data_IF_562483944468
#
_entry.id   IF_562483944468
#
_cell.length_a   1.000
_cell.length_b   1.000
_cell.length_c   1.000
_cell.angle_alpha   90.00
_cell.angle_beta   90.00
_cell.angle_gamma   90.00
#
_symmetry.space_group_name_H-M   'P 1'
#
loop_
_entity.id
_entity.type
_entity.pdbx_description
1 polymer ?
#
# COMPACT_ATOMS: atom_id res chain seq x y z
N UNK A 1 -18.98 7.62 19.06
CA UNK A 1 -17.79 8.30 20.14
C UNK A 1 -16.40 7.51 19.29
N UNK A 2 -16.09 9.35 19.05
CA UNK A 2 -14.72 9.16 18.37
C UNK A 2 -13.60 9.33 19.67
N UNK A 3 -12.90 7.95 19.65
CA UNK A 3 -11.73 7.96 20.59
C UNK A 3 -10.28 8.34 19.88
N UNK A 4 -10.01 9.92 21.09
CA UNK A 4 -9.12 10.26 20.61
C UNK A 4 -7.87 9.84 20.75
N UNK A 5 -7.30 8.87 19.86
CA UNK A 5 -5.61 8.29 19.90
C UNK A 5 -4.63 9.02 19.91
N UNK A 6 -4.72 9.33 21.37
CA UNK A 6 -3.65 9.81 22.40
C UNK A 6 -2.41 9.09 22.68
N UNK A 7 -2.25 8.33 21.88
CA UNK A 7 -1.00 7.36 22.01
C UNK A 7 0.62 7.75 21.73
N UNK A 8 1.96 7.63 22.29
CA UNK A 8 2.63 8.30 21.93
C UNK A 8 2.85 7.96 20.72
N UNK A 9 3.60 8.65 20.05
CA UNK A 9 3.91 7.92 18.31
C UNK A 9 4.76 7.07 18.43
N UNK A 10 5.73 6.76 19.07
CA UNK A 10 6.35 5.85 19.27
C UNK A 10 5.68 4.23 19.47
N UNK A 11 4.88 4.63 20.72
CA UNK A 11 4.19 3.31 21.24
C UNK A 11 3.23 2.82 20.08
N UNK A 12 2.71 4.15 19.54
CA UNK A 12 1.52 3.48 18.39
C UNK A 12 2.01 3.11 17.35
N UNK A 13 3.27 3.32 16.26
CA UNK A 13 4.20 2.43 15.50
C UNK A 13 4.68 1.05 16.15
N UNK A 14 4.84 0.71 17.15
CA UNK A 14 5.01 -0.55 18.07
C UNK A 14 4.12 -1.74 17.43
N UNK A 15 2.73 -0.72 18.17
CA UNK A 15 1.51 -1.33 18.09
C UNK A 15 1.28 -1.92 16.60
N UNK A 16 1.50 -1.08 15.38
CA UNK A 16 1.17 -1.50 14.07
C UNK A 16 2.19 -2.78 14.03
N UNK A 17 3.68 -2.83 14.07
CA UNK A 17 4.30 -3.40 14.03
C UNK A 17 3.86 -4.47 14.28
N UNK A 18 3.86 -4.65 15.63
CA UNK A 18 3.79 -5.60 16.43
C UNK A 18 2.32 -6.93 15.72
N UNK A 19 1.21 -6.08 15.12
CA UNK A 19 0.19 -6.64 14.68
C UNK A 19 0.35 -7.04 13.34
N UNK A 20 1.23 -6.11 12.53
CA UNK A 20 1.67 -6.75 11.37
C UNK A 20 2.34 -8.15 10.91
N UNK A 21 3.57 -8.48 12.26
CA UNK A 21 4.13 -9.77 12.15
C UNK A 21 3.60 -10.38 12.85
N UNK A 22 2.43 -10.51 13.75
CA UNK A 22 1.84 -11.45 14.30
C UNK A 22 0.45 -11.96 13.66
N UNK A 23 -0.95 -10.86 13.94
CA UNK A 23 -2.09 -11.13 12.93
C UNK A 23 -2.23 -11.29 11.85
N UNK A 24 -1.82 -10.26 11.21
CA UNK A 24 -1.95 -9.40 9.49
C UNK A 24 -1.83 -11.12 8.71
N UNK A 25 -0.56 -11.44 8.72
CA UNK A 25 -0.33 -12.94 8.01
C UNK A 25 -1.53 -14.14 8.86
N UNK A 26 -1.93 -14.31 10.12
CA UNK A 26 -2.54 -15.35 10.32
C UNK A 26 -3.49 -15.09 10.18
N UNK A 27 -4.28 -14.27 10.16
CA UNK A 27 -5.94 -14.04 9.27
C UNK A 27 -5.61 -14.07 7.64
N UNK A 28 -4.28 -14.29 7.01
CA UNK A 28 -4.25 -13.91 5.66
C UNK A 28 -4.20 -12.65 5.25
N UNK A 29 -3.94 -11.57 5.93
CA UNK A 29 -3.94 -10.26 5.24
C UNK A 29 -3.03 -10.12 4.10
N UNK A 30 -3.42 -10.60 2.89
CA UNK A 30 -2.24 -10.49 1.76
C UNK A 30 -3.09 -9.48 0.79
N UNK A 31 -2.00 -9.40 -0.37
CA UNK A 31 -2.63 -8.59 -1.14
C UNK A 31 -2.03 -9.14 -2.44
N UNK A 32 -2.80 -9.81 -3.10
CA UNK A 32 -2.41 -10.37 -4.70
C UNK A 32 -2.64 -9.00 -5.82
N UNK A 33 -1.41 -9.31 -6.63
CA UNK A 33 -1.39 -8.46 -7.62
C UNK A 33 -1.21 -9.10 -9.28
N UNK A 34 -2.16 -8.82 -10.12
CA UNK A 34 -2.23 -8.92 -11.49
C UNK A 34 -2.38 -7.99 -12.49
N UNK A 35 -2.59 -8.39 -13.78
CA UNK A 35 -2.22 -7.51 -14.83
C UNK A 35 -1.57 -6.12 -14.95
N UNK A 36 -0.07 -6.82 -14.49
CA UNK A 36 0.88 -5.56 -14.45
C UNK A 36 1.07 -5.09 -15.41
N UNK A 37 1.09 -3.53 -15.53
CA UNK A 37 1.61 -3.00 -17.24
C UNK A 37 2.36 -1.94 -17.19
N UNK A 38 3.59 -1.85 -17.56
CA UNK A 38 4.84 -1.15 -17.27
C UNK A 38 4.39 0.07 -18.47
N UNK A 39 4.67 1.42 -18.43
CA UNK A 39 4.97 2.60 -19.33
C UNK A 39 5.56 3.38 -18.38
N UNK A 40 6.84 3.74 -19.52
CA UNK A 40 7.58 4.99 -19.15
C UNK A 40 6.89 6.38 -19.12
N UNK A 41 7.06 6.87 -18.11
CA UNK A 41 7.07 8.38 -18.23
C UNK A 41 8.26 9.02 -18.03
N UNK A 42 9.26 9.87 -18.98
CA UNK A 42 10.00 10.47 -19.00
C UNK A 42 11.37 10.02 -18.40
N UNK A 43 11.92 10.22 -17.53
CA UNK A 43 13.15 9.46 -16.67
C UNK A 43 12.52 8.43 -15.89
N UNK A 44 10.91 8.17 -15.28
CA UNK A 44 10.09 7.27 -14.36
C UNK A 44 9.12 6.63 -15.03
N UNK A 45 8.55 5.19 -14.56
CA UNK A 45 7.78 4.57 -15.14
C UNK A 45 6.74 3.95 -14.39
N UNK A 46 5.88 4.42 -14.74
CA UNK A 46 4.38 4.18 -14.21
C UNK A 46 3.69 2.53 -14.23
N UNK A 47 3.63 2.27 -13.06
CA UNK A 47 3.44 0.81 -13.04
C UNK A 47 1.91 0.81 -12.83
N UNK A 48 1.08 -0.08 -13.33
CA UNK A 48 -0.49 -0.15 -13.12
C UNK A 48 -0.59 -1.60 -13.10
N UNK A 49 -1.36 -2.36 -11.76
CA UNK A 49 -1.83 -3.06 -11.37
C UNK A 49 -2.92 -3.62 -10.65
N UNK A 50 -3.80 -4.68 -11.00
CA UNK A 50 -5.19 -5.12 -10.17
C UNK A 50 -4.45 -5.72 -9.09
N UNK A 51 -4.85 -4.69 -7.76
CA UNK A 51 -5.01 -5.27 -6.45
C UNK A 51 -6.35 -6.72 -6.13
N UNK A 52 -5.90 -7.57 -5.58
CA UNK A 52 -6.89 -8.03 -5.02
C UNK A 52 -6.26 -7.92 -3.05
N UNK A 53 -7.17 -7.58 -2.43
CA UNK A 53 -7.52 -7.52 -1.26
C UNK A 53 -8.49 -9.11 -0.54
N UNK A 54 -7.37 -9.79 0.25
CA UNK A 54 -7.59 -11.55 0.69
C UNK A 54 -9.00 -11.09 2.12
N UNK A 55 -8.74 -9.49 2.57
CA UNK A 55 -9.57 -9.73 3.67
C UNK A 55 -11.50 -8.83 3.25
N UNK A 56 -11.46 -7.77 2.55
CA UNK A 56 -11.95 -7.36 1.99
C UNK A 56 -12.65 -7.93 0.39
N UNK A 57 -12.13 -8.97 0.02
CA UNK A 57 -12.88 -9.75 -0.89
C UNK A 57 -12.98 -9.03 -1.80
N UNK A 58 -12.26 -7.57 -2.12
CA UNK A 58 -12.19 -6.85 -3.76
C UNK A 58 -10.99 -6.61 -4.26
N UNK A 59 -11.05 -6.55 -5.76
CA UNK A 59 -10.05 -6.14 -6.06
C UNK A 59 -10.34 -4.31 -6.61
N UNK A 60 -9.17 -3.96 -6.46
CA UNK A 60 -9.47 -2.21 -6.92
C UNK A 60 -8.04 -2.07 -7.83
N UNK A 61 -8.20 -1.18 -8.86
CA UNK A 61 -6.74 -0.70 -9.45
C UNK A 61 -5.76 0.11 -8.62
N UNK A 62 -4.33 -0.01 -8.78
CA UNK A 62 -3.31 0.38 -8.16
C UNK A 62 -2.14 1.14 -9.60
N UNK A 63 -2.38 2.29 -9.34
CA UNK A 63 -1.36 2.66 -10.00
C UNK A 63 0.05 3.87 -9.50
N UNK A 64 1.34 3.47 -9.61
CA UNK A 64 2.63 3.72 -9.14
C UNK A 64 3.27 4.39 -10.01
N UNK A 65 3.80 5.68 -9.52
CA UNK A 65 4.55 6.34 -10.71
C UNK A 65 5.66 6.00 -9.44
N UNK A 66 7.02 5.19 -10.22
CA UNK A 66 8.35 4.73 -9.45
C UNK A 66 9.44 5.49 -10.60
N UNK A 67 10.45 5.87 -9.90
CA UNK A 67 12.05 6.28 -10.37
C UNK A 67 13.02 6.19 -9.71
N UNK A 68 14.31 6.54 -10.05
CA UNK A 68 15.47 7.23 -9.45
C UNK A 68 15.52 8.51 -8.87
N UNK A 69 15.74 8.64 -7.55
CA UNK A 69 16.12 10.29 -7.47
C UNK A 69 17.56 10.43 -8.17
N UNK A 70 18.01 11.74 -8.01
CA UNK A 70 19.10 11.90 -8.46
C UNK A 70 20.69 11.71 -7.78
N UNK A 71 20.45 10.51 -6.61
CA UNK A 71 21.96 9.47 -6.54
C UNK A 71 21.30 8.12 -6.97
N UNK A 72 20.09 8.06 -7.88
CA UNK A 72 19.78 6.74 -8.11
C UNK A 72 18.96 6.17 -7.48
N UNK A 73 18.43 6.07 -6.63
CA UNK A 73 17.64 5.60 -5.57
C UNK A 73 16.29 5.35 -6.08
N UNK A 74 16.06 4.54 -6.13
CA UNK A 74 15.07 3.90 -6.66
C UNK A 74 13.52 4.76 -5.77
N UNK A 75 12.58 5.52 -6.12
CA UNK A 75 11.34 6.14 -4.84
C UNK A 75 10.47 5.79 -5.53
N UNK A 76 9.08 6.25 -4.85
CA UNK A 76 7.42 6.12 -5.17
C UNK A 76 7.12 7.76 -4.85
N UNK A 77 7.36 8.07 -6.40
CA UNK A 77 6.64 9.66 -6.91
C UNK A 77 5.18 9.59 -6.38
N UNK A 78 4.44 9.23 -6.89
CA UNK A 78 2.96 8.96 -6.69
C UNK A 78 2.42 7.48 -6.52
N UNK A 79 1.58 7.61 -5.46
CA UNK A 79 0.76 6.28 -5.18
C UNK A 79 -0.87 5.99 -5.68
N UNK A 80 -1.93 5.40 -6.43
CA UNK A 80 -2.90 5.95 -6.83
C UNK A 80 -3.90 4.92 -6.70
N UNK A 81 -4.72 5.09 -5.45
CA UNK A 81 -5.01 3.50 -5.23
C UNK A 81 -6.87 3.65 -4.91
N UNK A 82 -7.52 2.87 -5.09
CA UNK A 82 -9.09 3.02 -4.95
C UNK A 82 -9.40 2.36 -3.55
N UNK A 83 -9.94 3.16 -2.34
CA UNK A 83 -10.22 2.77 -1.41
C UNK A 83 -11.69 2.60 -1.35
N UNK A 84 -12.15 1.21 -0.98
CA UNK A 84 -13.73 0.97 -1.24
C UNK A 84 -14.15 0.94 0.57
N UNK A 85 -14.74 2.11 0.76
CA UNK A 85 -15.07 2.55 1.97
C UNK A 85 -16.53 1.83 2.02
N UNK A 86 -16.62 0.65 2.80
CA UNK A 86 -17.94 0.33 3.20
C UNK A 86 -18.90 0.86 3.86
N UNK A 87 -19.97 1.02 3.28
CA UNK A 87 -21.07 1.29 3.61
C UNK A 87 -21.79 0.57 4.76
#
# INVERSE_FOLDING_TARGET
>A
KVVPLTKPVAKYKQILRDYMKTKARQIGDISNYTNDTYTQEGNRVRIKVTRYSSIEKVSSPVSMLVGPDATGRWLIYEELSESHQKR
#
